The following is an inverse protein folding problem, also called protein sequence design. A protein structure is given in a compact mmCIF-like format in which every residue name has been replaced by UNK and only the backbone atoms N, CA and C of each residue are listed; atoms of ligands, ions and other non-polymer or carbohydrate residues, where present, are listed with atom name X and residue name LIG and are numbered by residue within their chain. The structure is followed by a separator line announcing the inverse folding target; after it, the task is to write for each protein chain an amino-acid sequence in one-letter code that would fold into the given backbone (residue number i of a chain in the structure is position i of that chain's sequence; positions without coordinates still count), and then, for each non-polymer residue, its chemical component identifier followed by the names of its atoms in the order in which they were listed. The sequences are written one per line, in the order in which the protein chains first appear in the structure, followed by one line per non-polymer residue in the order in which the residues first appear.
data_IF_670750224007
#
_entry.id   IF_670750224007
#
_cell.length_a   1.000
_cell.length_b   1.000
_cell.length_c   1.000
_cell.angle_alpha   90.00
_cell.angle_beta   90.00
_cell.angle_gamma   90.00
#
_symmetry.space_group_name_H-M   'P 1'
#
loop_
_entity.id
_entity.type
_entity.pdbx_description
1 polymer ?
#
# COMPACT_ATOMS: atom_id res chain seq x y z
N UNK A 1 10.39 -16.24 34.12
CA UNK A 1 10.50 -14.94 33.19
C UNK A 1 9.24 -14.12 34.46
N UNK A 2 8.75 -14.91 35.43
CA UNK A 2 8.12 -14.10 36.74
C UNK A 2 9.23 -12.86 37.58
N UNK A 3 10.66 -13.78 37.85
CA UNK A 3 11.60 -12.68 38.47
C UNK A 3 11.92 -11.47 37.92
N UNK A 4 11.65 -11.89 36.31
CA UNK A 4 12.66 -10.64 35.49
C UNK A 4 11.03 -9.84 35.53
N UNK A 5 9.82 -9.99 35.46
CA UNK A 5 8.97 -8.99 35.39
C UNK A 5 8.78 -8.20 37.13
N UNK A 6 9.03 -8.99 37.81
CA UNK A 6 9.55 -8.24 39.00
C UNK A 6 10.80 -7.15 39.41
N UNK A 7 11.90 -8.04 38.57
CA UNK A 7 12.70 -6.66 38.73
C UNK A 7 12.77 -5.27 37.47
N UNK A 8 11.91 -5.54 36.86
CA UNK A 8 11.61 -4.83 35.19
C UNK A 8 10.52 -3.69 35.80
N UNK A 9 9.53 -4.11 37.04
CA UNK A 9 8.47 -3.27 37.51
C UNK A 9 9.34 -2.64 38.78
N UNK A 10 10.52 -3.25 39.69
CA UNK A 10 11.12 -2.94 40.78
C UNK A 10 11.95 -1.62 39.81
N UNK A 11 12.79 -1.80 38.68
CA UNK A 11 13.23 -0.92 37.70
C UNK A 11 12.72 0.06 37.74
N UNK A 12 11.30 0.36 37.29
CA UNK A 12 10.25 1.79 37.18
C UNK A 12 10.03 1.63 35.67
N UNK A 13 10.11 0.35 35.05
CA UNK A 13 9.78 0.04 33.54
C UNK A 13 8.76 -0.24 33.54
N UNK A 14 7.71 0.66 32.46
CA UNK A 14 6.10 0.31 32.28
C UNK A 14 5.46 -0.55 30.99
N UNK A 15 6.20 -0.58 29.98
CA UNK A 15 5.85 -1.41 28.63
C UNK A 15 6.86 -2.34 28.97
N UNK A 16 6.76 -3.38 28.23
CA UNK A 16 7.92 -4.49 27.94
C UNK A 16 7.50 -5.32 26.85
N UNK A 17 8.59 -4.98 25.48
CA UNK A 17 8.33 -5.53 24.67
C UNK A 17 9.28 -7.19 24.30
N UNK A 18 8.37 -8.31 24.29
CA UNK A 18 8.68 -9.24 24.00
C UNK A 18 9.16 -10.12 22.73
N UNK A 19 10.44 -9.62 21.70
CA UNK A 19 10.28 -10.44 20.62
C UNK A 19 10.88 -12.09 20.64
N UNK A 20 9.44 -12.96 19.85
CA UNK A 20 9.86 -14.26 20.35
C UNK A 20 10.20 -14.62 18.71
N UNK A 21 11.51 -15.30 18.15
CA UNK A 21 11.77 -15.57 17.39
C UNK A 21 11.25 -17.15 16.96
N UNK A 22 10.73 -17.21 15.35
CA UNK A 22 9.95 -18.00 15.18
C UNK A 22 10.48 -19.68 15.47
N UNK A 23 11.79 -19.54 16.14
CA UNK A 23 12.84 -20.92 16.51
C UNK A 23 12.85 -21.45 18.26
N UNK A 24 11.98 -20.53 18.78
CA UNK A 24 11.79 -19.78 19.65
C UNK A 24 10.27 -19.95 19.95
N UNK A 25 9.10 -20.39 19.50
CA UNK A 25 7.98 -19.96 19.03
C UNK A 25 6.79 -20.50 20.60
N UNK A 26 7.48 -22.21 21.03
CA UNK A 26 7.47 -22.65 22.06
C UNK A 26 7.20 -22.02 23.23
N UNK A 27 7.85 -21.17 23.33
CA UNK A 27 8.10 -19.85 24.45
C UNK A 27 6.51 -19.03 24.67
N UNK A 28 6.05 -18.56 23.59
CA UNK A 28 4.94 -17.78 23.17
C UNK A 28 3.76 -18.25 24.63
N UNK A 29 3.10 -19.82 24.80
CA UNK A 29 2.03 -19.47 25.77
C UNK A 29 2.77 -19.57 27.10
N UNK A 30 4.29 -19.79 27.18
CA UNK A 30 4.59 -19.30 28.65
C UNK A 30 4.75 -17.83 28.83
N UNK A 31 5.29 -16.39 28.13
CA UNK A 31 4.89 -15.34 27.52
C UNK A 31 3.08 -14.65 28.23
N UNK A 32 1.99 -15.60 27.60
CA UNK A 32 0.16 -15.25 27.64
C UNK A 32 0.44 -15.82 28.88
N UNK A 33 0.45 -16.84 29.49
CA UNK A 33 0.15 -17.07 30.48
C UNK A 33 0.42 -16.08 31.80
N UNK A 34 2.03 -15.38 31.41
CA UNK A 34 2.12 -13.93 32.43
C UNK A 34 1.73 -12.81 32.24
N UNK A 35 0.71 -13.01 30.79
CA UNK A 35 -0.29 -11.57 30.63
C UNK A 35 0.64 -10.60 29.79
N UNK A 36 1.67 -11.20 28.77
CA UNK A 36 1.68 -10.66 27.79
C UNK A 36 0.51 -10.85 26.60
N UNK A 37 0.44 -10.16 25.91
CA UNK A 37 -0.85 -9.97 24.77
C UNK A 37 0.23 -9.95 23.26
N UNK A 38 -0.32 -9.97 22.26
CA UNK A 38 -0.23 -10.33 20.78
C UNK A 38 -0.22 -8.77 20.83
N UNK A 39 1.49 -8.51 19.98
CA UNK A 39 1.35 -7.02 19.31
C UNK A 39 0.87 -6.94 17.93
N UNK A 40 1.70 -7.93 17.20
CA UNK A 40 2.16 -8.05 15.58
C UNK A 40 2.96 -9.47 15.61
N UNK A 41 3.01 -9.65 14.17
CA UNK A 41 3.77 -11.22 13.79
C UNK A 41 4.15 -10.80 12.74
N UNK A 42 5.84 -11.24 12.47
CA UNK A 42 6.64 -11.16 10.68
C UNK A 42 6.63 -12.80 10.62
N UNK A 43 7.38 -13.06 9.50
CA UNK A 43 7.54 -14.58 9.19
C UNK A 43 8.62 -14.93 10.13
N UNK A 44 9.59 -14.55 10.60
CA UNK A 44 10.49 -14.45 11.76
C UNK A 44 10.47 -14.48 13.05
N UNK A 45 9.58 -13.52 13.09
CA UNK A 45 9.31 -13.71 14.90
C UNK A 45 7.33 -13.44 14.80
N UNK A 46 6.96 -13.48 16.31
CA UNK A 46 6.04 -12.87 16.92
C UNK A 46 6.40 -11.63 18.07
N UNK A 47 5.71 -10.54 18.21
CA UNK A 47 5.99 -9.44 18.91
C UNK A 47 4.69 -9.71 20.43
N UNK A 48 5.05 -9.59 21.18
CA UNK A 48 3.99 -9.52 22.41
C UNK A 48 4.29 -8.71 23.28
N UNK A 49 3.54 -7.77 23.59
CA UNK A 49 3.54 -6.52 24.88
C UNK A 49 3.22 -7.06 26.30
N UNK A 50 3.86 -6.52 27.40
CA UNK A 50 2.76 -6.75 28.70
C UNK A 50 2.64 -5.32 29.07
N UNK A 51 2.17 -4.50 29.56
CA UNK A 51 1.91 -2.90 30.64
C UNK A 51 2.03 -3.59 32.01
N UNK A 52 3.29 -2.78 32.76
CA UNK A 52 3.20 -3.21 34.18
C UNK A 52 2.60 -2.49 34.90
N UNK A 53 2.16 -1.66 34.92
CA UNK A 53 1.38 -0.56 35.91
C UNK A 53 -0.25 -1.22 36.14
N UNK A 54 -0.67 -1.28 37.21
CA UNK A 54 -2.12 -1.99 37.43
C UNK A 54 -2.79 -0.78 37.59
N UNK A 55 -2.56 -0.02 38.00
CA UNK A 55 -3.46 1.54 37.92
C UNK A 55 -3.65 2.63 36.76
N UNK A 56 -3.01 2.02 35.79
CA UNK A 56 -2.71 3.14 34.95
C UNK A 56 -2.97 2.24 33.34
N UNK A 57 -3.45 3.75 32.53
CA UNK A 57 -4.16 2.90 30.84
C UNK A 57 -2.47 2.47 30.41
N UNK A 58 -2.61 1.63 29.28
CA UNK A 58 -1.14 1.44 28.65
C UNK A 58 -1.23 2.34 27.82
N UNK A 59 -0.23 2.38 27.67
CA UNK A 59 0.65 3.70 26.34
C UNK A 59 1.04 2.99 25.46
N UNK A 60 1.24 2.01 25.47
CA UNK A 60 1.68 0.94 24.33
C UNK A 60 0.75 1.35 22.99
N UNK A 61 1.86 1.42 21.70
CA UNK A 61 0.81 1.85 20.72
C UNK A 61 0.32 0.56 20.21
N UNK A 62 -0.80 0.40 19.52
CA UNK A 62 -1.60 -0.44 18.53
C UNK A 62 -0.32 -0.76 17.52
N UNK A 63 -1.08 -1.89 16.90
CA UNK A 63 -0.06 -2.17 15.61
C UNK A 63 -0.52 -1.51 14.82
N UNK A 64 -0.19 -1.52 13.59
CA UNK A 64 -0.85 -0.67 12.56
C UNK A 64 -1.79 -1.00 12.07
N UNK A 65 -2.78 -0.23 11.97
CA UNK A 65 -3.90 -0.06 11.97
C UNK A 65 -3.91 -0.16 9.67
N UNK A 66 -3.62 0.22 9.31
CA UNK A 66 -3.75 0.70 7.86
C UNK A 66 -2.54 -0.58 7.16
N UNK A 67 -3.28 -0.69 5.92
CA UNK A 67 -2.38 -1.34 4.78
C UNK A 67 -2.39 0.05 3.91
N UNK A 68 -1.04 -0.04 3.11
CA UNK A 68 -1.08 1.55 1.94
C UNK A 68 -1.41 0.00 0.54
N UNK A 69 -2.55 0.69 -0.44
CA UNK A 69 -1.65 -0.05 -1.71
C UNK A 69 -1.87 0.76 -2.36
N UNK A 70 -1.75 0.95 -3.94
CA UNK A 70 -1.37 1.60 -5.15
C UNK A 70 -2.34 1.53 -6.15
N UNK A 71 -2.78 1.49 -7.12
CA UNK A 71 -3.22 1.86 -8.43
C UNK A 71 -2.56 2.73 -9.22
N UNK A 72 -2.23 2.03 -10.59
CA UNK A 72 -1.06 2.46 -11.61
C UNK A 72 -2.10 2.91 -12.66
N UNK A 73 -2.60 4.60 -12.72
CA UNK A 73 -2.93 4.51 -14.21
C UNK A 73 -1.80 5.07 -15.34
N UNK A 74 -1.77 4.35 -16.28
CA UNK A 74 -0.73 4.36 -16.83
C UNK A 74 -1.14 4.94 -18.09
N UNK A 75 -0.71 5.99 -18.94
CA UNK A 75 -1.29 6.72 -20.06
C UNK A 75 0.17 6.60 -20.95
N UNK A 76 0.11 5.84 -22.23
CA UNK A 76 1.06 6.12 -23.32
C UNK A 76 0.36 7.45 -24.44
N UNK A 77 1.26 8.39 -24.35
CA UNK A 77 1.13 9.86 -24.45
C UNK A 77 1.54 10.01 -25.88
N UNK A 78 2.16 9.11 -26.67
CA UNK A 78 2.47 9.10 -28.08
C UNK A 78 0.70 8.12 -28.54
N UNK A 79 0.21 7.05 -28.29
CA UNK A 79 -1.15 6.80 -28.36
C UNK A 79 -2.61 7.22 -27.56
N UNK A 80 -2.47 7.79 -27.03
CA UNK A 80 -3.52 8.18 -25.79
C UNK A 80 -4.16 7.08 -25.66
N UNK A 81 -3.32 6.04 -25.09
CA UNK A 81 -4.03 5.04 -24.58
C UNK A 81 -3.91 4.65 -22.94
N UNK A 82 -4.78 3.87 -22.41
CA UNK A 82 -4.21 3.74 -20.98
C UNK A 82 -4.24 1.72 -21.03
N UNK A 83 -3.05 1.65 -20.38
CA UNK A 83 -2.97 0.06 -19.89
C UNK A 83 -4.07 0.14 -18.91
N UNK A 84 -4.92 -1.54 -18.93
CA UNK A 84 -5.79 -2.35 -18.34
C UNK A 84 -5.25 -3.42 -18.21
N UNK A 85 -5.87 -4.14 -17.21
CA UNK A 85 -5.56 -5.44 -16.68
C UNK A 85 -6.61 -6.26 -16.10
N UNK A 86 -6.94 -7.68 -16.13
CA UNK A 86 -7.68 -8.54 -15.54
C UNK A 86 -7.21 -9.49 -14.58
N UNK A 87 -7.08 -9.52 -13.44
CA UNK A 87 -7.02 -10.50 -12.53
C UNK A 87 -7.73 -11.85 -13.17
N UNK A 88 -6.33 -12.54 -12.76
CA UNK A 88 -6.49 -13.92 -13.03
C UNK A 88 -7.30 -14.98 -11.29
N UNK A 89 -6.74 -14.41 -10.46
CA UNK A 89 -7.60 -14.48 -8.94
C UNK A 89 -7.87 -13.40 -7.92
N UNK A 90 -8.27 -13.34 -7.09
CA UNK A 90 -8.69 -12.07 -6.04
C UNK A 90 -10.35 -11.63 -5.96
N UNK A 91 -10.67 -11.04 -5.57
CA UNK A 91 -12.30 -10.45 -5.67
C UNK A 91 -12.72 -9.81 -7.36
N UNK A 92 -11.75 -9.71 -7.76
CA UNK A 92 -12.23 -8.98 -9.11
C UNK A 92 -12.01 -10.41 -10.61
N UNK A 93 -11.67 -11.75 -10.04
CA UNK A 93 -11.35 -12.69 -10.69
C UNK A 93 -12.43 -13.44 -11.37
N UNK A 94 -12.84 -13.49 -12.81
CA UNK A 94 -13.86 -13.86 -13.74
C UNK A 94 -15.14 -12.71 -13.87
N UNK A 95 -14.81 -11.40 -13.33
CA UNK A 95 -15.95 -10.67 -13.52
C UNK A 95 -15.79 -9.83 -14.97
N UNK A 96 -14.87 -10.47 -15.62
CA UNK A 96 -14.69 -9.05 -17.24
C UNK A 96 -14.34 -7.90 -16.18
N UNK A 97 -13.82 -7.77 -15.51
CA UNK A 97 -13.88 -6.56 -14.51
C UNK A 97 -11.69 -5.91 -15.35
N UNK A 98 -12.01 -4.84 -16.04
CA UNK A 98 -10.40 -4.46 -16.63
C UNK A 98 -10.56 -2.91 -15.33
N UNK A 99 -9.38 -3.06 -15.12
CA UNK A 99 -8.93 -1.72 -14.23
C UNK A 99 -7.78 -1.51 -14.42
N UNK A 100 -7.19 -0.90 -13.78
CA UNK A 100 -5.39 -0.33 -13.73
C UNK A 100 -4.62 -1.34 -13.16
N UNK A 101 -3.81 -1.31 -13.07
CA UNK A 101 -2.44 -2.32 -12.26
C UNK A 101 -2.68 -1.93 -10.72
N UNK A 102 -2.76 -2.72 -9.95
CA UNK A 102 -2.93 -2.62 -8.51
C UNK A 102 -2.05 -3.23 -7.94
N UNK A 103 -1.11 -3.26 -6.74
CA UNK A 103 -1.02 -4.05 -5.58
C UNK A 103 -0.78 -2.84 -4.07
N UNK A 104 -0.28 -3.83 -3.36
CA UNK A 104 0.37 -3.39 -2.01
C UNK A 104 1.67 -2.89 -1.79
N UNK A 105 1.88 -1.75 -0.84
CA UNK A 105 3.27 -1.29 -1.00
C UNK A 105 4.03 -2.29 0.41
N UNK A 106 5.02 -2.30 -0.32
CA UNK A 106 6.16 -3.23 0.86
C UNK A 106 6.70 -2.35 1.61
N UNK A 107 7.17 -3.04 2.94
CA UNK A 107 7.50 -2.42 4.19
C UNK A 107 8.65 -1.59 3.26
N UNK A 108 8.47 -0.04 3.72
CA UNK A 108 10.15 0.61 3.26
C UNK A 108 9.81 1.41 1.83
N UNK A 109 8.77 0.85 1.30
CA UNK A 109 8.60 1.02 -0.45
C UNK A 109 7.87 2.66 -0.09
N UNK A 110 8.56 3.48 -1.00
CA UNK A 110 7.63 4.61 -1.43
C UNK A 110 6.43 4.15 -2.57
N UNK A 111 5.61 4.92 -2.54
CA UNK A 111 4.17 5.05 -3.43
C UNK A 111 4.66 4.93 -4.89
N UNK A 112 5.60 6.25 -5.58
CA UNK A 112 5.49 5.85 -7.00
C UNK A 112 6.35 4.68 -7.18
N UNK A 113 7.98 4.03 -6.00
CA UNK A 113 7.86 2.98 -6.33
C UNK A 113 7.19 1.77 -6.86
N UNK A 114 6.56 1.59 -5.42
CA UNK A 114 5.75 0.59 -5.99
C UNK A 114 4.24 0.58 -6.71
N UNK A 115 4.06 1.64 -7.28
CA UNK A 115 3.41 1.14 -8.34
C UNK A 115 3.87 1.38 -9.98
N UNK A 116 5.25 2.05 -10.08
CA UNK A 116 5.92 1.37 -11.39
C UNK A 116 6.17 0.21 -11.34
N UNK A 117 6.69 -0.48 -10.41
CA UNK A 117 6.85 -1.88 -9.71
C UNK A 117 6.16 -2.62 -10.65
N UNK A 118 4.66 -2.41 -9.92
CA UNK A 118 3.41 -3.27 -9.70
C UNK A 118 2.97 -3.44 -11.19
N UNK A 119 3.07 -2.16 -12.10
CA UNK A 119 2.75 -2.09 -13.21
C UNK A 119 4.44 -3.09 -14.34
N UNK A 120 5.52 -3.38 -13.68
CA UNK A 120 6.47 -3.75 -14.81
C UNK A 120 6.13 -5.45 -14.25
N UNK A 121 5.98 -5.27 -13.03
CA UNK A 121 5.61 -7.26 -12.44
C UNK A 121 4.46 -7.93 -13.06
N UNK A 122 3.41 -6.97 -13.57
CA UNK A 122 1.93 -7.38 -14.11
C UNK A 122 2.34 -7.49 -15.63
N UNK A 123 3.15 -6.08 -15.96
CA UNK A 123 2.59 -6.29 -17.85
C UNK A 123 4.34 -5.70 -18.48
N UNK A 124 4.81 -5.61 -17.81
CA UNK A 124 6.54 -5.85 -18.72
C UNK A 124 6.41 -4.35 -19.31
N UNK A 125 6.00 -3.37 -18.36
CA UNK A 125 5.76 -1.99 -19.28
C UNK A 125 7.01 -0.76 -18.19
N UNK A 126 6.88 -0.63 -18.73
CA UNK A 126 8.99 0.39 -18.23
C UNK A 126 8.15 1.61 -17.86
N UNK A 127 7.89 2.72 -16.85
CA UNK A 127 7.19 3.78 -16.48
C UNK A 127 7.91 4.48 -15.91
N UNK A 128 6.97 6.10 -15.83
CA UNK A 128 7.91 7.04 -15.19
C UNK A 128 7.07 7.47 -14.02
N UNK A 129 7.04 7.54 -13.13
CA UNK A 129 6.41 8.80 -12.19
C UNK A 129 5.68 10.06 -12.32
N UNK A 130 5.00 10.22 -12.73
CA UNK A 130 4.53 11.64 -12.93
C UNK A 130 3.68 12.35 -11.84
N UNK A 131 2.65 11.76 -11.17
CA UNK A 131 2.32 12.72 -10.12
C UNK A 131 1.34 11.65 -9.11
N UNK A 132 0.66 11.99 -8.28
CA UNK A 132 -0.57 11.46 -7.55
C UNK A 132 -1.52 11.81 -7.49
N UNK A 133 -2.55 11.40 -8.40
CA UNK A 133 -3.68 11.67 -8.76
C UNK A 133 -4.73 12.10 -8.02
N UNK A 134 -4.65 11.26 -7.07
CA UNK A 134 -5.50 11.00 -5.91
C UNK A 134 -5.52 9.98 -4.71
N UNK A 135 -6.37 9.81 -3.87
CA UNK A 135 -6.33 8.68 -2.38
C UNK A 135 -7.45 8.60 -2.29
N UNK A 136 -7.76 7.41 -1.68
CA UNK A 136 -8.75 7.14 -1.14
C UNK A 136 -8.76 6.30 0.38
N UNK A 137 -9.42 6.68 1.41
CA UNK A 137 -9.35 6.20 2.33
C UNK A 137 -10.66 5.47 3.29
N UNK A 138 -10.60 3.84 3.16
CA UNK A 138 -11.71 2.99 3.25
C UNK A 138 -11.36 2.57 4.71
N UNK A 139 -12.21 1.91 5.75
CA UNK A 139 -12.34 0.97 6.77
C UNK A 139 -12.46 -0.65 6.46
N UNK A 140 -12.44 -1.00 5.15
CA UNK A 140 -13.18 -2.26 4.77
C UNK A 140 -11.75 -3.42 4.14
N UNK A 141 -10.37 -2.80 5.06
CA UNK A 141 -9.44 -3.37 4.04
C UNK A 141 -9.75 -5.07 4.94
N UNK A 142 -8.10 -6.15 4.45
CA UNK A 142 -8.19 -7.51 4.78
C UNK A 142 -7.70 -7.47 6.26
N UNK A 143 -8.17 -8.65 6.99
CA UNK A 143 -8.18 -8.26 8.87
C UNK A 143 -8.43 -7.61 9.39
N UNK A 144 -9.35 -6.99 8.99
CA UNK A 144 -9.64 -5.73 10.39
C UNK A 144 -8.64 -4.48 9.72
N UNK A 145 -8.34 -4.47 8.94
CA UNK A 145 -7.43 -3.07 8.63
C UNK A 145 -8.14 -1.86 8.12
N UNK A 146 -7.65 -0.60 8.01
CA UNK A 146 -8.07 0.39 7.13
C UNK A 146 -6.74 0.25 6.02
N UNK A 147 -7.91 0.61 4.87
CA UNK A 147 -7.22 1.11 3.52
C UNK A 147 -6.76 2.03 2.84
N UNK A 148 -5.47 2.59 2.91
CA UNK A 148 -5.17 3.72 2.31
C UNK A 148 -5.20 3.67 0.98
N UNK A 149 -5.55 3.92 -0.64
CA UNK A 149 -5.32 3.48 -1.39
C UNK A 149 -5.02 4.82 -2.17
N UNK A 150 -3.17 4.62 -3.26
CA UNK A 150 -2.78 6.06 -3.58
C UNK A 150 -3.33 5.57 -5.36
N UNK A 151 -3.88 6.49 -6.10
CA UNK A 151 -4.12 6.81 -7.43
C UNK A 151 -3.03 7.51 -8.09
N UNK A 152 -1.82 6.22 -8.50
CA UNK A 152 -0.52 6.90 -9.04
C UNK A 152 -0.87 7.43 -11.24
N UNK A 153 -0.20 8.37 -11.21
CA UNK A 153 -0.63 8.76 -12.21
C UNK A 153 1.35 8.16 -12.96
N UNK A 154 1.24 7.62 -14.32
CA UNK A 154 2.29 7.15 -14.86
C UNK A 154 2.28 7.44 -16.37
N UNK A 155 3.75 7.90 -16.50
CA UNK A 155 3.81 7.91 -18.17
C UNK A 155 4.86 6.93 -19.19
N UNK A 156 4.20 6.31 -19.80
CA UNK A 156 5.02 5.12 -20.26
C UNK A 156 6.74 6.25 -20.98
N UNK A 157 7.57 5.15 -20.42
CA UNK A 157 9.28 5.88 -20.15
C UNK A 157 9.64 5.86 -22.06
N UNK A 158 10.29 7.26 -22.24
CA UNK A 158 10.78 7.44 -23.68
C UNK A 158 11.52 5.78 -24.00
N UNK A 159 11.44 5.75 -25.22
CA UNK A 159 11.79 4.32 -25.79
C UNK A 159 11.52 3.44 -25.15
N UNK A 160 11.04 3.05 -24.49
CA UNK A 160 10.16 1.92 -23.94
C UNK A 160 9.53 1.29 -24.90
N UNK A 161 9.34 -0.62 -24.29
CA UNK A 161 8.45 -1.00 -25.88
C UNK A 161 6.91 -1.27 -25.31
N UNK A 162 6.08 -1.11 -25.69
CA UNK A 162 4.34 -1.11 -25.46
C UNK A 162 4.12 -2.64 -25.37
N UNK A 163 5.40 -3.09 -25.78
CA UNK A 163 4.45 -5.04 -25.77
C UNK A 163 4.41 -5.38 -24.52
N UNK A 164 3.17 -5.90 -24.27
CA UNK A 164 2.92 -6.49 -22.96
C UNK A 164 2.75 -7.68 -22.75
N UNK A 165 3.85 -7.84 -21.75
CA UNK A 165 4.23 -8.97 -20.91
C UNK A 165 3.63 -9.46 -19.82
N UNK A 166 2.70 -10.56 -19.59
CA UNK A 166 1.72 -10.25 -18.57
C UNK A 166 2.33 -11.29 -17.77
N UNK A 167 2.21 -10.95 -16.10
CA UNK A 167 2.65 -11.92 -14.95
C UNK A 167 1.59 -13.23 -15.18
N UNK A 168 2.04 -14.96 -15.65
CA UNK A 168 0.69 -15.54 -15.57
C UNK A 168 0.29 -16.34 -14.43
N UNK A 169 0.73 -15.47 -13.53
CA UNK A 169 0.10 -15.82 -11.79
C UNK A 169 -0.87 -15.04 -11.55
N UNK A 170 -0.90 -14.11 -11.70
CA UNK A 170 -1.80 -13.43 -11.26
C UNK A 170 -2.85 -12.30 -11.93
N UNK A 171 -2.31 -12.05 -13.61
CA UNK A 171 -2.77 -11.48 -14.60
C UNK A 171 -3.37 -12.46 -16.23
N UNK A 172 -4.89 -12.31 -15.97
CA UNK A 172 -5.26 -12.94 -16.89
C UNK A 172 -5.34 -12.80 -17.80
N UNK A 173 -5.17 -10.98 -18.37
CA UNK A 173 -5.10 -10.34 -19.30
C UNK A 173 -5.11 -8.74 -19.06
N UNK A 174 -3.89 -8.22 -20.64
CA UNK A 174 -3.69 -6.80 -20.21
C UNK A 174 -4.29 -6.48 -22.20
N UNK A 175 -4.20 -4.61 -21.76
CA UNK A 175 -4.72 -4.77 -23.44
C UNK A 175 -4.16 -2.89 -22.96
N UNK A 176 -3.72 -2.30 -24.07
CA UNK A 176 -3.99 -0.85 -24.14
C UNK A 176 -5.43 -0.27 -24.37
N UNK A 177 -6.09 -0.04 -24.19
CA UNK A 177 -7.50 0.37 -23.90
C UNK A 177 -7.48 2.20 -24.54
N UNK A 178 -8.75 2.87 -25.03
CA UNK A 178 -9.08 4.05 -25.12
C UNK A 178 -9.37 4.57 -23.91
N UNK A 179 -9.33 5.85 -23.49
CA UNK A 179 -9.78 6.62 -22.55
C UNK A 179 -11.49 6.01 -22.50
N UNK A 180 -12.03 6.21 -23.27
CA UNK A 180 -13.80 6.01 -23.60
C UNK A 180 -13.89 4.30 -22.47
N UNK A 181 -12.86 3.46 -23.01
CA UNK A 181 -13.18 2.30 -22.50
C UNK A 181 -12.92 1.86 -20.69
N UNK A 182 -11.70 3.06 -20.42
CA UNK A 182 -11.58 3.15 -19.40
C UNK A 182 -12.60 3.84 -18.69
N UNK A 183 -13.41 4.67 -19.02
CA UNK A 183 -14.37 5.12 -18.10
C UNK A 183 -15.51 4.23 -18.14
N UNK A 184 -15.96 4.19 -19.59
CA UNK A 184 -16.98 2.94 -19.64
C UNK A 184 -16.88 1.62 -19.20
N UNK A 185 -17.12 1.46 -17.95
CA UNK A 185 -16.84 0.80 -17.15
C UNK A 185 -17.94 0.12 -16.14
N UNK A 186 -18.68 -0.70 -16.71
CA UNK A 186 -20.04 -1.13 -15.87
C UNK A 186 -19.76 -1.62 -14.56
N UNK A 187 -18.74 -1.81 -13.95
CA UNK A 187 -18.78 -2.16 -12.59
C UNK A 187 -18.28 -0.93 -11.91
N UNK A 188 -18.30 0.36 -12.24
CA UNK A 188 -17.99 1.34 -11.61
C UNK A 188 -19.48 2.32 -11.02
N UNK A 189 -19.85 2.20 -10.39
CA UNK A 189 -21.15 2.84 -10.12
C UNK A 189 -20.88 4.43 -10.06
N UNK A 190 -21.68 5.24 -10.68
CA UNK A 190 -21.71 6.61 -10.75
C UNK A 190 -21.68 7.51 -9.34
N UNK A 191 -21.20 8.55 -9.54
CA UNK A 191 -21.01 8.64 -7.83
C UNK A 191 -19.99 7.69 -6.70
N UNK A 192 -19.84 6.98 -7.05
CA UNK A 192 -18.94 6.15 -6.09
C UNK A 192 -17.37 6.94 -6.32
N UNK A 193 -16.74 6.31 -5.10
CA UNK A 193 -14.91 7.23 -5.03
C UNK A 193 -14.36 6.29 -6.56
N UNK A 194 -14.49 5.51 -6.64
CA UNK A 194 -14.06 4.76 -8.04
C UNK A 194 -14.53 5.66 -9.33
N UNK A 195 -15.60 6.45 -9.38
CA UNK A 195 -16.06 7.02 -10.41
C UNK A 195 -15.33 8.80 -10.39
N UNK A 196 -14.83 9.04 -8.80
CA UNK A 196 -14.66 9.98 -8.56
C UNK A 196 -12.90 9.98 -9.24
N UNK A 197 -12.22 8.97 -8.73
CA UNK A 197 -11.10 9.05 -9.17
C UNK A 197 -10.85 8.77 -10.79
N UNK A 198 -11.81 7.68 -11.85
CA UNK A 198 -11.55 7.61 -12.74
C UNK A 198 -11.87 9.26 -13.88
N UNK A 199 -12.57 10.06 -13.00
CA UNK A 199 -12.79 11.59 -13.53
C UNK A 199 -11.42 12.55 -13.45
N UNK A 200 -10.52 12.12 -12.18
CA UNK A 200 -9.66 12.59 -12.06
C UNK A 200 -8.57 12.11 -12.84
N UNK A 201 -8.29 10.71 -13.19
CA UNK A 201 -7.54 10.45 -14.14
C UNK A 201 -7.80 10.64 -15.48
N UNK A 202 -9.05 11.00 -16.19
CA UNK A 202 -9.59 11.77 -17.38
C UNK A 202 -8.86 13.22 -17.24
N UNK A 203 -9.17 13.96 -16.49
CA UNK A 203 -8.68 15.18 -16.26
C UNK A 203 -7.12 15.23 -16.11
N UNK A 204 -6.47 14.41 -15.53
CA UNK A 204 -4.86 14.61 -15.29
C UNK A 204 -4.56 14.40 -17.36
N UNK A 205 -5.03 12.81 -17.96
CA UNK A 205 -4.38 12.65 -18.92
C UNK A 205 -4.44 14.18 -20.00
N UNK A 206 -5.72 14.81 -19.88
CA UNK A 206 -6.29 15.88 -20.74
C UNK A 206 -5.23 17.45 -20.34
N UNK A 207 -4.65 17.29 -19.46
CA UNK A 207 -3.81 18.43 -19.11
C UNK A 207 -4.62 19.25 -18.37
N UNK A 208 -5.63 18.98 -17.91
CA UNK A 208 -6.48 19.61 -17.06
C UNK A 208 -6.73 19.44 -15.28
N UNK A 209 -6.34 18.82 -14.76
CA UNK A 209 -5.18 18.50 -13.40
C UNK A 209 -4.35 17.91 -13.51
N UNK A 210 -3.40 18.44 -12.82
CA UNK A 210 -1.61 18.17 -12.43
C UNK A 210 -1.80 17.29 -11.03
N UNK A 211 -2.42 17.32 -10.30
CA UNK A 211 -2.65 15.68 -9.44
C UNK A 211 -1.87 16.39 -7.97
N UNK A 212 -1.11 15.51 -7.52
CA UNK A 212 -0.37 16.30 -5.91
C UNK A 212 0.78 15.94 -6.34
N UNK A 213 1.91 16.85 -6.45
CA UNK A 213 3.89 16.62 -6.51
C UNK A 213 4.21 15.63 -5.44
N UNK A 214 4.83 14.73 -5.45
CA UNK A 214 6.03 13.96 -4.95
C UNK A 214 7.25 14.69 -4.68
N UNK A 215 7.41 15.10 -3.75
CA UNK A 215 8.94 15.57 -3.59
C UNK A 215 10.05 14.98 -2.65
N UNK A 216 11.05 14.58 -2.94
CA UNK A 216 11.89 13.99 -1.78
C UNK A 216 12.33 15.26 -1.21
N UNK A 217 12.08 15.19 -0.29
CA UNK A 217 12.92 16.01 1.16
C UNK A 217 13.48 15.66 2.46
N UNK A 218 14.39 16.27 2.79
CA UNK A 218 15.15 15.45 3.83
C UNK A 218 14.43 15.51 5.04
N UNK A 219 14.84 14.52 5.68
CA UNK A 219 13.77 13.70 7.13
C UNK A 219 13.81 15.10 8.01
N UNK A 220 14.70 15.89 8.16
CA UNK A 220 14.64 16.66 9.05
C UNK A 220 15.01 16.21 10.79
N UNK A 221 14.51 16.58 11.87
CA UNK A 221 14.65 16.15 12.78
C UNK A 221 15.98 15.69 13.27
N UNK A 222 17.62 15.92 12.38
CA UNK A 222 18.35 15.53 12.81
C UNK A 222 18.66 14.14 12.77
N UNK A 223 17.87 13.74 11.76
CA UNK A 223 17.85 12.25 11.38
C UNK A 223 18.81 12.73 9.64
N UNK A 224 19.65 11.69 9.05
CA UNK A 224 20.02 11.43 8.03
C UNK A 224 18.76 10.61 6.74
N UNK A 225 18.63 11.14 5.98
CA UNK A 225 17.83 10.61 4.44
C UNK A 225 17.09 11.86 4.20
N UNK A 226 16.26 10.77 3.20
CA UNK A 226 14.94 11.62 2.69
C UNK A 226 13.61 10.98 2.52
N UNK A 227 12.12 11.65 2.65
CA UNK A 227 11.37 11.39 2.52
C UNK A 227 10.48 12.17 1.59
N UNK A 228 9.60 11.12 0.99
CA UNK A 228 9.02 11.81 0.10
C UNK A 228 7.24 12.66 0.63
N UNK A 229 7.59 13.80 0.25
CA UNK A 229 6.52 14.67 0.81
C UNK A 229 5.36 15.04 -0.43
N UNK A 230 3.92 14.31 -0.01
CA UNK A 230 3.11 15.02 -0.74
C UNK A 230 2.68 16.14 -0.81
N UNK A 231 2.50 16.83 -1.71
CA UNK A 231 2.14 18.47 -1.84
C UNK A 231 0.94 18.93 -2.91
N UNK A 232 0.31 20.08 -2.48
CA UNK A 232 -0.60 20.37 -3.96
C UNK A 232 0.34 21.19 -5.04
N UNK A 233 0.38 21.03 -6.49
CA UNK A 233 0.90 22.18 -7.31
C UNK A 233 0.19 23.51 -7.22
N UNK A 234 1.41 24.08 -6.70
CA UNK A 234 0.91 25.78 -6.72
C UNK A 234 0.60 26.25 -8.12
#
# INVERSE_FOLDING_TARGET
MDGSIDAWRAGGRRGVWLKVAIERAAHVPVATSRGFVFHHAEKEYVMLTKWLPEDEASTIPANASHQVGVGAFVLDKATRRVLLVQELRGPAAGRDLWKMPTGLLEAGEDVPIAAMREVMEETGIDTEFDTVIGCRHAHVGAFGKSDMFFCVGLVVKDGASREIKIQPQEIAKAKWATMEEFLDNPHIEPGSHAHALHALCEKWANDEYAGIRANKLPLGFGRSGEVYTYVAHE
#
